data_IF_306240288257
#
_entry.id   IF_306240288257
#
_cell.length_a   1.000
_cell.length_b   1.000
_cell.length_c   1.000
_cell.angle_alpha   90.00
_cell.angle_beta   90.00
_cell.angle_gamma   90.00
#
_symmetry.space_group_name_H-M   'P 1'
#
loop_
_entity.id
_entity.type
_entity.pdbx_description
1 polymer ?
#
# COMPACT_ATOMS: atom_id res chain seq x y z
N UNK A 1 -5.76 -23.72 -10.07
CA UNK A 1 -4.66 -22.59 -10.46
C UNK A 1 -5.14 -21.84 -11.08
N UNK A 2 -5.10 -20.41 -10.81
CA UNK A 2 -5.19 -19.56 -11.62
C UNK A 2 -4.29 -18.92 -12.69
N UNK A 3 -4.73 -18.77 -14.03
CA UNK A 3 -3.68 -17.86 -14.80
C UNK A 3 -4.47 -16.38 -15.29
N UNK A 4 -3.28 -15.90 -14.55
CA UNK A 4 -3.44 -14.38 -15.21
C UNK A 4 -1.87 -13.71 -15.75
N UNK A 5 -2.10 -12.95 -16.63
CA UNK A 5 -0.90 -12.48 -17.70
C UNK A 5 -1.33 -11.22 -17.71
N UNK A 6 -0.79 -10.29 -17.87
CA UNK A 6 -0.93 -8.50 -18.33
C UNK A 6 -0.44 -8.40 -19.42
N UNK A 7 -0.54 -8.42 -20.76
CA UNK A 7 -0.45 -7.87 -21.85
C UNK A 7 0.12 -6.38 -21.96
N UNK A 8 1.23 -6.34 -21.74
CA UNK A 8 1.82 -4.85 -21.94
C UNK A 8 2.25 -4.53 -23.67
N UNK A 9 3.11 -5.43 -24.41
CA UNK A 9 3.35 -5.85 -25.83
C UNK A 9 3.50 -6.88 -26.33
N UNK A 10 3.31 -7.17 -27.49
CA UNK A 10 3.55 -8.16 -28.67
C UNK A 10 4.56 -9.46 -27.55
N UNK A 11 5.64 -8.78 -26.80
CA UNK A 11 5.97 -10.60 -26.01
C UNK A 11 5.52 -11.03 -24.96
N UNK A 12 4.62 -10.65 -24.40
CA UNK A 12 3.49 -10.96 -23.33
C UNK A 12 2.36 -12.23 -24.15
N UNK A 13 2.23 -11.53 -25.22
CA UNK A 13 1.13 -12.48 -25.92
C UNK A 13 1.54 -14.58 -25.46
N UNK A 14 2.78 -14.02 -26.14
CA UNK A 14 3.26 -16.00 -26.02
C UNK A 14 2.75 -17.15 -25.17
N UNK A 15 3.21 -16.05 -23.72
CA UNK A 15 2.93 -17.25 -22.64
C UNK A 15 1.04 -17.87 -22.41
N UNK A 16 0.33 -16.40 -23.10
CA UNK A 16 -1.51 -16.58 -23.21
C UNK A 16 -1.69 -17.73 -24.08
N UNK A 17 -1.22 -17.61 -25.44
CA UNK A 17 -1.51 -18.73 -26.96
C UNK A 17 -0.92 -20.06 -26.04
N UNK A 18 0.63 -20.07 -25.71
CA UNK A 18 0.71 -21.33 -25.05
C UNK A 18 0.06 -22.17 -23.76
N UNK A 19 -0.78 -21.53 -23.09
CA UNK A 19 -1.42 -21.75 -21.72
C UNK A 19 -3.15 -22.20 -22.54
N UNK A 20 -3.82 -21.31 -23.45
CA UNK A 20 -4.47 -21.87 -23.95
C UNK A 20 -4.16 -23.06 -25.25
N UNK A 21 -3.10 -23.08 -25.87
CA UNK A 21 -3.11 -24.34 -26.74
C UNK A 21 -2.67 -25.74 -25.78
N UNK A 22 -2.45 -25.46 -24.62
CA UNK A 22 -2.27 -26.96 -23.72
C UNK A 22 -3.34 -27.01 -23.33
N UNK A 23 -4.19 -26.17 -22.73
CA UNK A 23 -5.15 -26.69 -21.75
C UNK A 23 -6.79 -26.40 -22.44
N UNK A 24 -7.21 -25.63 -23.46
CA UNK A 24 -8.44 -25.78 -24.02
C UNK A 24 -8.58 -27.14 -24.18
N UNK A 25 -8.01 -28.12 -25.18
CA UNK A 25 -8.92 -29.57 -25.43
C UNK A 25 -8.97 -30.49 -24.26
N UNK A 26 -8.72 -30.48 -23.25
CA UNK A 26 -8.63 -30.85 -22.03
C UNK A 26 -9.50 -30.94 -21.07
N UNK A 27 -9.82 -29.52 -21.51
CA UNK A 27 -10.68 -28.85 -20.52
C UNK A 27 -12.23 -29.15 -21.30
N UNK A 28 -12.02 -28.95 -22.01
CA UNK A 28 -13.23 -29.48 -23.85
C UNK A 28 -13.94 -30.52 -23.38
N UNK A 29 -12.89 -31.62 -23.28
CA UNK A 29 -13.04 -33.15 -23.11
C UNK A 29 -13.78 -33.31 -21.91
N UNK A 30 -13.37 -32.99 -20.42
CA UNK A 30 -13.84 -32.86 -19.33
C UNK A 30 -15.28 -32.25 -18.69
N UNK A 31 -16.06 -32.08 -19.79
CA UNK A 31 -16.79 -30.64 -19.99
C UNK A 31 -17.01 -29.40 -19.13
N UNK A 32 -15.89 -28.80 -18.58
CA UNK A 32 -15.47 -27.85 -17.92
C UNK A 32 -15.01 -26.71 -18.71
N UNK A 33 -14.94 -26.56 -20.18
CA UNK A 33 -14.27 -25.43 -20.99
C UNK A 33 -13.79 -24.49 -19.92
N UNK A 34 -13.08 -23.47 -21.00
CA UNK A 34 -11.84 -22.60 -20.19
C UNK A 34 -12.95 -21.03 -20.76
N UNK A 35 -12.88 -20.18 -19.63
CA UNK A 35 -13.35 -18.89 -19.87
C UNK A 35 -12.75 -18.01 -20.21
N UNK A 36 -12.09 -17.04 -20.90
CA UNK A 36 -11.46 -16.56 -21.22
C UNK A 36 -11.56 -15.14 -20.56
N UNK A 37 -11.03 -14.22 -19.72
CA UNK A 37 -11.75 -12.69 -19.72
C UNK A 37 -10.47 -11.99 -20.17
N UNK A 38 -10.76 -11.05 -21.31
CA UNK A 38 -9.71 -9.52 -21.58
C UNK A 38 -10.45 -8.59 -21.25
N UNK A 39 -9.71 -8.16 -20.12
CA UNK A 39 -10.62 -6.79 -20.38
C UNK A 39 -9.25 -5.81 -19.76
N UNK A 40 -9.60 -4.34 -20.11
CA UNK A 40 -8.34 -3.45 -19.59
C UNK A 40 -8.03 -3.60 -18.38
N UNK A 41 -6.73 -3.12 -18.08
CA UNK A 41 -6.28 -3.25 -16.86
C UNK A 41 -6.20 -2.08 -15.91
N UNK A 42 -8.00 -2.45 -15.43
CA UNK A 42 -8.10 -1.05 -14.71
C UNK A 42 -7.17 -1.23 -13.45
N UNK A 43 -6.17 -0.07 -13.86
CA UNK A 43 -5.25 0.61 -12.34
C UNK A 43 -5.95 1.06 -11.18
N UNK A 44 -6.60 -0.08 -9.85
CA UNK A 44 -6.62 0.84 -9.31
C UNK A 44 -5.81 1.16 -8.50
N UNK A 45 -5.52 2.46 -8.99
CA UNK A 45 -3.92 3.02 -7.91
C UNK A 45 -4.06 2.65 -6.39
N UNK A 46 -5.22 3.45 -5.90
CA UNK A 46 -5.57 2.99 -4.09
C UNK A 46 -5.11 1.62 -3.73
N UNK A 47 -5.52 0.70 -4.67
CA UNK A 47 -5.45 -0.97 -4.62
C UNK A 47 -3.79 -1.28 -4.89
N UNK A 48 -3.50 -0.57 -5.14
CA UNK A 48 -1.93 -1.11 -5.77
C UNK A 48 -0.95 -0.04 -5.22
N UNK A 49 -1.27 1.10 -4.60
CA UNK A 49 -0.75 1.96 -3.49
C UNK A 49 -0.37 1.07 -2.31
N UNK A 50 -1.86 0.62 -1.94
CA UNK A 50 -1.96 -0.14 -0.47
C UNK A 50 -1.34 -1.48 -0.59
N UNK A 51 -0.98 -2.24 -1.16
CA UNK A 51 -0.19 -3.34 -2.16
C UNK A 51 1.24 -2.86 -1.83
N UNK A 52 2.04 -1.58 -2.64
CA UNK A 52 3.01 -1.78 -2.74
C UNK A 52 3.68 -1.32 -0.88
N UNK A 53 2.41 -0.52 0.18
CA UNK A 53 2.73 -0.37 1.10
C UNK A 53 3.11 -1.39 2.70
N UNK A 54 2.38 -2.37 2.02
CA UNK A 54 2.48 -3.72 2.90
C UNK A 54 3.72 -4.43 2.75
N UNK A 55 4.19 -4.63 1.16
CA UNK A 55 5.53 -4.86 0.60
C UNK A 55 6.51 -4.08 1.42
N UNK A 56 6.95 -3.03 1.29
CA UNK A 56 7.37 -2.16 1.87
C UNK A 56 7.70 -2.75 3.44
N UNK A 57 6.66 -2.23 4.07
CA UNK A 57 6.18 -2.87 5.60
C UNK A 57 7.07 -4.02 5.60
N UNK A 58 6.78 -5.01 5.34
CA UNK A 58 7.11 -6.80 5.49
C UNK A 58 9.39 -6.50 5.36
N UNK A 59 9.27 -6.02 4.09
CA UNK A 59 10.93 -5.76 3.57
C UNK A 59 11.43 -4.63 5.02
N UNK A 60 10.71 -3.82 5.29
CA UNK A 60 11.50 -2.68 6.86
C UNK A 60 11.42 -3.35 8.37
N UNK A 61 10.50 -4.76 8.20
CA UNK A 61 10.23 -5.49 9.36
C UNK A 61 11.33 -6.59 9.65
N UNK A 62 11.35 -7.08 8.21
CA UNK A 62 12.19 -8.45 7.96
C UNK A 62 13.78 -7.87 8.69
N UNK A 63 14.06 -6.47 8.37
CA UNK A 63 15.41 -5.96 8.39
C UNK A 63 15.88 -5.55 9.83
N UNK A 64 14.13 -4.51 10.71
CA UNK A 64 14.54 -4.59 11.75
C UNK A 64 14.28 -5.63 12.72
N UNK A 65 14.20 -6.97 12.22
CA UNK A 65 13.55 -7.76 13.23
C UNK A 65 12.08 -7.54 14.19
N UNK A 66 11.52 -6.48 13.37
CA UNK A 66 10.20 -6.48 14.17
C UNK A 66 9.05 -6.93 14.07
N UNK A 67 8.03 -6.66 14.35
CA UNK A 67 6.56 -7.09 13.75
C UNK A 67 6.11 -6.14 12.59
N UNK A 68 5.44 -6.05 11.42
CA UNK A 68 4.94 -5.49 10.67
C UNK A 68 3.82 -4.32 11.05
N UNK A 69 2.99 -5.23 12.16
CA UNK A 69 2.24 -3.80 12.59
C UNK A 69 2.54 -3.32 13.54
N UNK A 70 3.45 -3.31 14.47
CA UNK A 70 4.33 -2.15 15.24
C UNK A 70 4.76 -1.50 13.92
N UNK A 71 5.48 -1.95 12.89
CA UNK A 71 6.05 -0.49 12.16
C UNK A 71 5.04 0.16 11.20
N UNK A 72 3.53 -0.65 11.06
CA UNK A 72 2.53 0.35 10.65
C UNK A 72 2.00 1.33 11.45
N UNK A 73 1.98 0.79 12.72
CA UNK A 73 1.52 2.50 13.64
C UNK A 73 2.57 2.51 14.06
N UNK A 74 3.93 2.97 13.75
CA UNK A 74 5.42 3.77 13.60
C UNK A 74 5.11 4.73 12.55
N UNK A 75 4.84 3.87 11.32
CA UNK A 75 4.98 4.89 10.21
C UNK A 75 3.98 5.60 9.99
N UNK A 76 2.43 5.70 10.71
CA UNK A 76 1.40 6.33 10.90
C UNK A 76 1.60 7.12 11.88
N UNK A 77 1.94 7.21 12.76
CA UNK A 77 2.37 8.29 14.18
C UNK A 77 3.30 9.41 13.38
N UNK A 78 4.24 8.71 12.82
CA UNK A 78 5.68 9.37 12.49
C UNK A 78 5.44 10.31 11.30
N UNK A 79 4.60 9.45 10.11
CA UNK A 79 4.23 10.32 8.99
C UNK A 79 2.96 10.70 8.09
N UNK A 80 2.08 9.55 8.09
CA UNK A 80 0.53 9.96 8.00
C UNK A 80 -0.56 11.16 8.83
N UNK A 81 0.31 10.84 10.47
CA UNK A 81 -0.56 11.58 11.07
C UNK A 81 -0.13 13.51 10.67
N UNK A 82 1.07 13.55 10.04
CA UNK A 82 1.26 15.12 9.64
C UNK A 82 0.65 14.88 8.78
N UNK A 83 0.65 14.06 7.41
CA UNK A 83 -0.46 14.73 6.50
C UNK A 83 -1.49 15.09 6.89
N UNK A 84 -2.39 14.27 7.47
CA UNK A 84 -3.79 14.30 7.90
C UNK A 84 -4.28 15.63 8.88
N UNK A 85 -3.02 15.96 9.80
CA UNK A 85 -2.93 17.09 10.26
C UNK A 85 -3.07 18.60 9.44
N UNK A 86 -2.20 18.17 8.71
CA UNK A 86 -2.00 19.34 7.70
C UNK A 86 -3.10 19.78 6.75
N UNK A 87 -3.65 18.87 6.23
CA UNK A 87 -4.51 18.90 4.77
C UNK A 87 -6.20 18.41 5.40
N UNK A 88 -6.16 18.58 7.00
CA UNK A 88 -7.29 18.29 7.87
C UNK A 88 -8.25 17.11 7.44
N UNK A 89 -7.55 15.81 6.80
CA UNK A 89 -8.09 15.12 6.69
C UNK A 89 -9.17 13.72 7.58
N UNK A 90 -10.59 13.84 6.65
CA UNK A 90 -11.69 12.85 7.85
C UNK A 90 -12.31 13.66 8.96
N UNK A 91 -12.63 13.16 9.97
CA UNK A 91 -12.90 13.12 10.91
C UNK A 91 -11.99 13.49 12.07
N UNK A 92 -10.31 13.46 11.79
CA UNK A 92 -9.59 13.70 12.77
C UNK A 92 -9.21 15.38 13.56
N UNK A 93 -9.80 16.15 12.72
CA UNK A 93 -10.00 17.61 12.07
C UNK A 93 -9.42 18.15 14.52
N UNK A 94 -10.66 17.53 14.90
CA UNK A 94 -10.62 18.12 16.32
C UNK A 94 -9.74 17.46 17.66
N UNK A 95 -9.76 16.17 17.28
CA UNK A 95 -8.75 15.36 17.27
C UNK A 95 -7.23 15.47 17.89
N UNK A 96 -6.83 15.65 16.39
CA UNK A 96 -5.35 16.73 16.08
C UNK A 96 -5.27 18.04 16.79
N UNK A 97 -6.42 18.80 16.96
CA UNK A 97 -6.20 19.90 17.54
C UNK A 97 -6.22 19.42 19.16
N UNK A 98 -7.09 18.74 19.88
CA UNK A 98 -6.63 18.62 21.00
C UNK A 98 -5.08 17.63 21.33
N UNK A 99 -4.51 17.50 20.43
CA UNK A 99 -3.64 16.79 20.73
C UNK A 99 -2.00 17.55 20.56
N UNK A 100 -2.24 18.87 19.60
CA UNK A 100 -1.58 19.90 19.78
C UNK A 100 -1.43 20.40 21.06
N UNK A 101 -3.04 21.00 21.46
CA UNK A 101 -3.66 21.13 22.99
C UNK A 101 -2.30 20.98 23.81
N UNK A 102 -2.70 19.13 24.02
CA UNK A 102 -1.49 18.32 24.96
C UNK A 102 -0.33 18.73 25.04
N UNK A 103 0.18 18.34 23.70
CA UNK A 103 1.50 18.67 23.34
C UNK A 103 2.41 19.85 23.78
N UNK A 104 1.27 21.17 23.77
CA UNK A 104 2.13 22.32 23.99
C UNK A 104 1.19 22.53 25.75
N UNK A 105 1.08 21.83 26.55
CA UNK A 105 0.88 22.51 27.92
C UNK A 105 1.40 21.21 28.67
N UNK A 106 2.54 20.18 27.50
CA UNK A 106 2.94 19.07 27.94
C UNK A 106 2.30 18.11 29.34
N UNK A 107 0.83 18.07 28.86
CA UNK A 107 0.06 17.04 29.79
C UNK A 107 0.49 15.18 29.40
N UNK A 108 0.58 14.82 30.68
CA UNK A 108 0.99 13.76 30.79
C UNK A 108 0.11 12.62 29.63
N UNK A 109 -0.82 13.28 29.34
CA UNK A 109 -1.87 12.06 28.63
C UNK A 109 -1.57 12.24 27.52
N UNK A 110 -0.69 13.21 26.96
CA UNK A 110 -0.31 13.32 25.63
C UNK A 110 -0.21 12.39 24.71
N UNK A 111 0.62 10.95 25.33
CA UNK A 111 1.12 10.12 24.60
C UNK A 111 0.01 9.21 24.45
N UNK A 112 -1.22 9.22 25.23
CA UNK A 112 -2.06 8.30 25.45
C UNK A 112 -3.04 8.89 24.09
N UNK A 113 -3.46 10.07 24.29
CA UNK A 113 -4.19 10.67 22.95
C UNK A 113 -3.61 10.55 21.41
N UNK A 114 -2.39 10.71 21.70
CA UNK A 114 -1.73 10.44 20.61
C UNK A 114 -1.70 8.65 19.83
N UNK A 115 -1.61 8.22 20.62
CA UNK A 115 -1.75 6.56 20.39
C UNK A 115 -2.73 6.47 19.89
N UNK A 116 -3.99 6.71 20.82
CA UNK A 116 -5.34 6.24 20.11
C UNK A 116 -5.60 7.07 18.91
N UNK A 117 -5.17 7.95 19.16
CA UNK A 117 -5.60 8.88 17.57
C UNK A 117 -4.77 8.37 16.19
N UNK A 118 -3.75 7.50 16.30
CA UNK A 118 -2.59 6.83 15.47
C UNK A 118 -3.80 5.46 14.87
N UNK A 119 -4.36 4.53 16.19
CA UNK A 119 -5.32 3.75 16.21
C UNK A 119 -5.97 3.74 15.01
N UNK A 120 -6.77 4.84 15.67
CA UNK A 120 -7.94 5.22 14.70
C UNK A 120 -8.02 5.36 13.39
N UNK A 121 -6.64 6.55 12.99
CA UNK A 121 -6.47 6.57 11.83
C UNK A 121 -6.46 5.74 10.82
N UNK A 122 -7.37 5.62 9.67
CA UNK A 122 -7.24 4.51 8.40
C UNK A 122 -6.18 5.13 7.63
N UNK A 123 -5.34 4.55 6.52
CA UNK A 123 -4.78 4.93 5.67
C UNK A 123 -5.69 5.03 4.26
N UNK A 124 -6.79 4.14 4.25
CA UNK A 124 -7.75 4.30 3.47
C UNK A 124 -8.56 5.68 3.41
N UNK A 125 -8.61 6.14 4.56
CA UNK A 125 -9.09 8.02 4.46
C UNK A 125 -8.61 8.89 3.45
N UNK A 126 -6.78 8.12 3.40
CA UNK A 126 -6.03 9.49 2.36
C UNK A 126 -6.43 9.57 0.58
N UNK A 127 -6.19 10.33 0.31
CA UNK A 127 -6.32 10.30 -1.29
C UNK A 127 -5.25 9.87 -1.31
N UNK A 128 -5.43 9.78 -3.26
CA UNK A 128 -4.49 8.86 -3.90
C UNK A 128 -2.89 9.69 -3.63
N UNK A 129 -3.09 11.05 -3.66
CA UNK A 129 -1.67 12.25 -3.60
C UNK A 129 -1.33 12.52 -2.55
N UNK A 130 -2.11 12.06 -1.24
CA UNK A 130 -1.34 12.22 0.43
C UNK A 130 -0.67 10.68 0.55
N UNK A 131 -1.37 9.93 -0.21
CA UNK A 131 -0.87 8.53 0.15
C UNK A 131 0.92 7.88 -0.89
N UNK A 132 0.65 8.80 -1.69
CA UNK A 132 2.30 8.95 -2.50
C UNK A 132 2.70 9.26 -1.82
N UNK A 133 2.56 11.12 -1.42
CA UNK A 133 3.51 11.35 -0.50
C UNK A 133 3.91 10.63 0.91
N UNK A 134 2.41 10.04 1.39
CA UNK A 134 3.69 9.25 2.71
C UNK A 134 4.15 7.84 2.34
N UNK A 135 3.98 7.77 1.34
CA UNK A 135 4.73 6.21 0.57
C UNK A 135 6.28 6.77 0.59
N UNK A 136 6.51 8.40 -0.17
CA UNK A 136 8.01 8.93 -0.60
C UNK A 136 8.40 8.89 0.75
N UNK A 137 7.75 9.88 2.00
CA UNK A 137 8.33 9.82 3.38
C UNK A 137 9.13 8.54 3.63
N UNK A 138 8.31 7.48 3.52
CA UNK A 138 8.22 6.10 4.14
C UNK A 138 9.62 5.39 3.43
N UNK A 139 9.55 5.79 2.04
CA UNK A 139 11.13 5.12 1.16
C UNK A 139 12.08 5.83 1.95
N UNK A 140 12.00 7.30 1.65
CA UNK A 140 13.12 8.06 2.28
C UNK A 140 13.50 8.05 3.55
N UNK A 141 13.07 8.05 4.57
CA UNK A 141 13.14 7.07 5.96
C UNK A 141 14.09 5.87 5.95
N UNK A 142 13.83 4.70 5.20
CA UNK A 142 13.83 3.12 5.34
C UNK A 142 15.74 3.73 4.64
N UNK A 143 15.18 4.23 3.48
CA UNK A 143 17.11 4.26 2.63
C UNK A 143 17.96 4.72 3.60
N UNK A 144 17.57 6.57 4.58
CA UNK A 144 18.00 7.17 5.47
C UNK A 144 18.58 6.15 6.34
N UNK A 145 18.28 4.83 6.91
CA UNK A 145 18.26 4.23 7.76
C UNK A 145 18.86 3.02 6.73
N UNK A 146 19.63 2.61 5.97
CA UNK A 146 20.31 2.02 4.99
C UNK A 146 19.61 1.29 4.73
N UNK A 147 18.08 1.02 3.97
CA UNK A 147 17.46 -0.24 3.89
C UNK A 147 16.70 0.85 2.44
N UNK A 148 17.13 0.27 1.53
CA UNK A 148 16.41 0.62 0.33
C UNK A 148 15.54 -0.14 -0.18
N UNK A 149 14.16 0.15 0.12
CA UNK A 149 12.95 -0.64 -0.45
C UNK A 149 12.65 -1.06 -2.03
N UNK A 150 12.64 -2.28 -2.42
CA UNK A 150 12.73 -2.48 -3.53
C UNK A 150 11.02 -2.23 -4.15
N UNK A 151 10.85 -1.77 -5.22
CA UNK A 151 9.40 -1.49 -5.86
C UNK A 151 9.46 -2.59 -6.85
N UNK A 152 8.28 -3.28 -7.25
CA UNK A 152 8.46 -3.96 -8.57
C UNK A 152 8.30 -2.98 -9.58
N UNK A 153 8.27 -3.30 -10.82
CA UNK A 153 8.18 -2.69 -12.28
C UNK A 153 6.53 -2.10 -12.45
N UNK A 154 5.61 -3.14 -12.30
CA UNK A 154 4.21 -2.66 -11.85
C UNK A 154 3.54 -2.35 -10.98
N UNK A 155 4.46 -1.67 -9.81
CA UNK A 155 3.91 -1.12 -9.08
C UNK A 155 4.51 0.60 -8.70
N UNK A 156 6.22 1.02 -9.84
CA UNK A 156 6.28 2.07 -10.00
C UNK A 156 5.55 3.18 -10.28
N UNK A 157 4.56 2.97 -10.98
CA UNK A 157 3.93 4.13 -11.71
C UNK A 157 2.84 4.74 -10.61
N UNK A 158 2.71 4.42 -9.67
CA UNK A 158 1.91 4.26 -8.03
C UNK A 158 2.55 5.48 -7.34
N UNK A 159 4.03 5.81 -7.23
CA UNK A 159 4.88 6.57 -7.15
C UNK A 159 5.24 8.24 -8.05
N UNK A 160 4.56 8.28 -9.01
CA UNK A 160 4.18 9.22 -9.98
C UNK A 160 2.76 9.84 -9.71
#
# INVERSE_FOLDING_TARGET
>A
MEFRQVVKNHCDIVPVTNFLNLNHAKAASEGKPLVVLIAPQEKDRTKAQNRLYWMWLNQWSKKQGTDKDYEHLFFKKNFLAKIYDRDDVGQYKKTFKAVRDLKASKHPAYQQVADGLCELMSTTDASTAQFTEYLNDIHAFCNKNGCYLETPDDLKYVLE
#
